data_IF_329246112058
#
_entry.id   IF_329246112058
#
_cell.length_a   1.000
_cell.length_b   1.000
_cell.length_c   1.000
_cell.angle_alpha   90.00
_cell.angle_beta   90.00
_cell.angle_gamma   90.00
#
_symmetry.space_group_name_H-M   'P 1'
#
loop_
_entity.id
_entity.type
_entity.pdbx_description
1 polymer ?
#
# COMPACT_ATOMS: atom_id res chain seq x y z
N UNK A 1 -8.65 33.87 -8.40
CA UNK A 1 -7.79 32.54 -9.68
C UNK A 1 -6.49 32.21 -8.68
N UNK A 2 -5.65 32.33 -7.39
CA UNK A 2 -4.85 31.98 -6.93
C UNK A 2 -5.01 30.70 -5.94
N UNK A 3 -6.50 30.35 -5.77
CA UNK A 3 -7.05 29.22 -5.31
C UNK A 3 -6.90 27.95 -5.85
N UNK A 4 -7.41 28.17 -7.39
CA UNK A 4 -7.73 27.42 -7.61
C UNK A 4 -6.56 26.82 -8.77
N UNK A 5 -5.37 27.81 -8.70
CA UNK A 5 -3.30 27.16 -8.47
C UNK A 5 -3.16 26.36 -7.67
N UNK A 6 -3.34 27.05 -6.10
CA UNK A 6 -2.92 26.32 -4.89
C UNK A 6 -3.93 24.54 -5.04
N UNK A 7 -4.72 24.28 -5.07
CA UNK A 7 -5.33 23.06 -5.21
C UNK A 7 -4.70 22.14 -6.24
N UNK A 8 -4.82 23.00 -7.69
CA UNK A 8 -3.92 21.50 -8.38
C UNK A 8 -2.62 21.00 -8.01
N UNK A 9 -1.43 22.09 -7.66
CA UNK A 9 -0.21 21.69 -6.98
C UNK A 9 -0.47 20.66 -6.10
N UNK A 10 -1.52 20.78 -4.99
CA UNK A 10 -2.04 19.89 -3.90
C UNK A 10 -2.28 18.61 -4.58
N UNK A 11 -3.17 18.92 -5.24
CA UNK A 11 -4.09 17.65 -6.38
C UNK A 11 -2.67 16.27 -7.50
N UNK A 12 -1.92 17.60 -7.63
CA UNK A 12 -0.81 16.99 -8.69
C UNK A 12 0.28 16.58 -7.68
N UNK A 13 0.29 17.11 -6.69
CA UNK A 13 1.42 16.25 -5.68
C UNK A 13 1.05 14.87 -4.61
N UNK A 14 -0.31 15.39 -4.42
CA UNK A 14 -0.76 14.00 -3.84
C UNK A 14 -1.04 12.72 -4.56
N UNK A 15 -1.32 12.60 -6.13
CA UNK A 15 -1.18 11.74 -7.09
C UNK A 15 0.27 11.35 -7.66
N UNK A 16 0.59 12.20 -7.43
CA UNK A 16 2.56 11.65 -7.95
C UNK A 16 2.74 10.87 -6.28
N UNK A 17 2.29 10.99 -5.37
CA UNK A 17 2.81 10.21 -4.05
C UNK A 17 2.37 9.01 -4.15
N UNK A 18 0.24 8.86 -4.33
CA UNK A 18 -0.19 8.00 -4.86
C UNK A 18 0.33 6.82 -5.75
N UNK A 19 0.76 7.12 -6.83
CA UNK A 19 1.65 6.59 -7.95
C UNK A 19 2.76 5.68 -7.26
N UNK A 20 3.48 6.45 -6.73
CA UNK A 20 4.86 6.09 -6.20
C UNK A 20 4.40 4.92 -5.04
N UNK A 21 3.63 5.43 -4.14
CA UNK A 21 3.05 4.07 -2.79
C UNK A 21 2.55 3.05 -3.49
N UNK A 22 1.97 3.30 -4.46
CA UNK A 22 1.31 2.18 -5.39
C UNK A 22 2.37 1.21 -6.18
N UNK A 23 3.40 2.03 -6.59
CA UNK A 23 4.59 0.88 -7.32
C UNK A 23 5.69 0.56 -6.19
N UNK A 24 5.67 1.14 -5.27
CA UNK A 24 6.45 0.46 -3.82
C UNK A 24 5.56 -0.70 -3.02
N UNK A 25 4.51 -0.21 -2.82
CA UNK A 25 3.24 -1.36 -2.22
C UNK A 25 3.74 -2.82 -3.58
N UNK A 26 3.17 -2.76 -4.54
CA UNK A 26 3.39 -3.61 -5.62
C UNK A 26 4.82 -4.46 -5.59
N UNK A 27 5.97 -3.57 -5.63
CA UNK A 27 7.34 -4.21 -5.41
C UNK A 27 7.56 -5.08 -4.17
N UNK A 28 7.22 -4.39 -2.93
CA UNK A 28 6.91 -5.31 -1.73
C UNK A 28 6.09 -6.69 -1.74
N UNK A 29 5.01 -6.02 -2.45
CA UNK A 29 3.83 -7.44 -2.00
C UNK A 29 4.67 -8.88 -3.18
N UNK A 30 5.36 -7.93 -4.14
CA UNK A 30 5.84 -9.41 -4.99
C UNK A 30 7.06 -9.64 -4.77
N UNK A 31 7.90 -8.99 -3.81
CA UNK A 31 8.95 -9.70 -3.38
C UNK A 31 8.76 -10.22 -2.28
N UNK A 32 7.41 -10.53 -1.31
CA UNK A 32 6.73 -11.61 -0.59
C UNK A 32 6.49 -12.46 -1.36
N UNK A 33 6.08 -12.16 -2.59
CA UNK A 33 5.47 -13.84 -3.39
C UNK A 33 7.19 -14.72 -3.49
N UNK A 34 7.83 -13.68 -4.08
CA UNK A 34 8.98 -14.63 -4.89
C UNK A 34 10.07 -15.15 -3.89
N UNK A 35 10.32 -14.09 -2.15
CA UNK A 35 10.61 -14.82 -1.19
C UNK A 35 9.81 -15.93 -1.00
N UNK A 36 8.65 -15.91 -0.68
CA UNK A 36 7.90 -17.21 -0.24
C UNK A 36 7.84 -18.30 -1.21
N UNK A 37 8.16 -17.97 -2.35
CA UNK A 37 8.28 -19.35 -3.34
C UNK A 37 9.83 -19.95 -3.31
N UNK A 38 10.96 -19.29 -2.73
CA UNK A 38 12.05 -19.65 -2.67
C UNK A 38 12.52 -20.19 -1.02
N UNK A 39 11.70 -19.17 0.05
CA UNK A 39 11.63 -19.79 1.38
C UNK A 39 10.68 -20.11 1.80
N UNK A 40 9.91 -21.28 2.38
CA UNK A 40 9.07 -21.74 3.05
C UNK A 40 8.79 -21.45 3.98
N UNK A 41 9.71 -20.68 4.55
CA UNK A 41 10.15 -20.02 6.47
C UNK A 41 9.08 -18.69 6.14
N UNK A 42 9.09 -18.42 4.99
CA UNK A 42 8.84 -16.74 5.11
C UNK A 42 6.93 -17.49 5.11
N UNK A 43 6.40 -18.81 4.65
CA UNK A 43 4.89 -18.76 4.83
C UNK A 43 4.29 -19.12 5.73
N UNK A 44 5.45 -19.68 6.90
CA UNK A 44 5.52 -19.64 8.15
C UNK A 44 5.39 -18.52 9.01
N UNK A 45 6.00 -17.45 8.73
CA UNK A 45 5.97 -16.36 9.43
C UNK A 45 5.28 -15.45 9.17
N UNK A 46 4.45 -15.95 7.71
CA UNK A 46 3.62 -14.57 6.84
C UNK A 46 2.25 -13.82 7.78
N UNK A 47 2.25 -14.00 8.88
CA UNK A 47 1.44 -13.06 10.01
C UNK A 47 2.50 -12.41 10.44
N UNK A 48 3.16 -12.47 10.65
CA UNK A 48 4.44 -11.12 11.43
C UNK A 48 4.90 -10.39 10.29
N UNK A 49 5.50 -10.77 9.30
CA UNK A 49 5.90 -10.35 7.95
C UNK A 49 4.33 -9.26 7.38
N UNK A 50 3.03 -9.77 7.75
CA UNK A 50 2.23 -9.00 7.51
C UNK A 50 1.97 -7.85 8.31
N UNK A 51 1.96 -8.20 9.75
CA UNK A 51 2.01 -6.96 10.67
C UNK A 51 2.65 -6.00 10.37
N UNK A 52 4.20 -6.33 10.23
CA UNK A 52 5.10 -4.96 9.72
C UNK A 52 4.80 -4.50 8.68
N UNK A 53 3.88 -5.10 7.83
CA UNK A 53 4.04 -4.48 6.12
C UNK A 53 2.78 -3.21 6.52
N UNK A 54 1.67 -3.92 7.33
CA UNK A 54 0.83 -3.24 7.29
C UNK A 54 0.98 -2.04 7.75
N UNK A 55 1.79 -2.17 9.09
CA UNK A 55 2.49 -0.68 9.91
C UNK A 55 3.04 0.13 8.81
N UNK A 56 4.01 -0.13 8.21
CA UNK A 56 5.06 0.08 7.30
C UNK A 56 4.41 1.17 6.30
N UNK A 57 3.52 0.38 5.45
CA UNK A 57 2.17 1.14 4.52
C UNK A 57 1.19 1.96 5.21
N UNK A 58 0.98 1.78 6.42
CA UNK A 58 0.49 3.13 7.03
C UNK A 58 1.14 4.65 7.30
N UNK A 59 2.83 3.72 7.87
CA UNK A 59 3.08 5.20 8.38
C UNK A 59 2.84 6.39 6.75
N UNK A 60 3.36 6.18 5.92
CA UNK A 60 3.68 7.12 4.73
C UNK A 60 2.09 7.57 4.45
N UNK A 61 1.63 7.24 4.39
CA UNK A 61 -0.07 7.58 4.35
C UNK A 61 -0.63 8.55 5.73
N UNK A 62 -0.09 8.33 6.48
CA UNK A 62 -0.21 9.10 8.13
C UNK A 62 0.95 10.62 7.75
N UNK A 63 1.95 10.23 7.34
CA UNK A 63 2.78 11.43 6.87
C UNK A 63 2.37 12.36 5.70
N UNK A 64 2.27 11.67 4.53
CA UNK A 64 1.54 12.51 3.35
C UNK A 64 0.36 13.26 2.99
N UNK A 65 -0.22 12.76 4.11
CA UNK A 65 -2.14 12.76 3.20
C UNK A 65 -2.67 13.58 4.75
N UNK A 66 -2.16 14.15 5.45
CA UNK A 66 -2.50 14.82 6.67
C UNK A 66 -3.91 16.20 6.54
N UNK A 67 -4.02 16.07 5.21
CA UNK A 67 -4.29 17.50 4.92
C UNK A 67 -6.10 16.87 4.27
N UNK A 68 -6.53 18.14 3.23
CA UNK A 68 -7.49 17.71 2.97
C UNK A 68 -7.97 16.91 1.98
N UNK A 69 -7.13 16.32 1.66
CA UNK A 69 -7.37 15.04 0.79
C UNK A 69 -6.83 13.28 1.49
N UNK A 70 -7.46 13.47 2.75
CA UNK A 70 -7.36 12.60 3.73
C UNK A 70 -7.90 11.04 2.82
N UNK A 71 -8.48 11.14 1.65
CA UNK A 71 -9.28 9.77 0.72
C UNK A 71 -8.59 9.63 -0.44
N UNK A 72 -7.28 10.42 -0.95
CA UNK A 72 -6.42 10.07 -1.51
C UNK A 72 -5.62 8.59 -1.79
N UNK A 73 -5.49 8.14 -0.65
CA UNK A 73 -4.64 6.99 0.02
C UNK A 73 -5.63 5.40 -0.57
N UNK A 74 -6.98 5.67 -0.82
CA UNK A 74 -8.02 4.79 -1.60
C UNK A 74 -7.68 4.55 -2.64
N UNK A 75 -7.11 5.60 -3.77
CA UNK A 75 -6.18 4.70 -4.79
C UNK A 75 -4.78 4.39 -4.70
N UNK A 76 -4.25 4.47 -4.24
CA UNK A 76 -2.91 3.39 -3.79
C UNK A 76 -3.58 1.36 -4.11
N UNK A 77 -4.64 1.55 -3.74
CA UNK A 77 -5.46 0.28 -3.93
C UNK A 77 -5.71 -0.49 -5.10
N UNK A 78 -6.39 0.88 -5.67
CA UNK A 78 -6.34 0.75 -7.40
C UNK A 78 -5.37 0.58 -8.34
N UNK A 79 -4.25 1.93 -8.23
CA UNK A 79 -2.97 1.41 -8.59
C UNK A 79 -1.75 0.27 -8.41
N UNK A 80 -1.88 -0.14 -6.99
CA UNK A 80 -1.13 -1.28 -6.68
C UNK A 80 -1.38 -2.63 -7.84
N UNK A 81 -3.00 -2.82 -7.83
CA UNK A 81 -3.08 -4.09 -9.00
C UNK A 81 -2.31 -3.74 -10.38
N UNK A 82 -2.28 -3.00 -11.17
CA UNK A 82 -1.82 -2.92 -12.59
C UNK A 82 -0.37 -2.98 -12.30
N UNK A 83 0.48 -2.28 -11.56
CA UNK A 83 2.00 -2.45 -11.01
C UNK A 83 2.07 -3.71 -10.06
N UNK A 84 1.61 -4.38 -9.59
CA UNK A 84 1.51 -5.52 -9.26
C UNK A 84 1.76 -6.55 -10.23
N UNK A 85 0.98 -6.66 -11.11
CA UNK A 85 0.99 -7.64 -12.81
C UNK A 85 1.99 -7.18 -13.34
N UNK A 86 1.76 -6.07 -13.96
CA UNK A 86 3.44 -5.68 -14.34
C UNK A 86 4.63 -6.04 -13.57
N UNK A 87 5.06 -5.49 -12.71
CA UNK A 87 5.91 -6.32 -11.79
C UNK A 87 6.19 -7.70 -11.76
N UNK A 88 4.94 -8.69 -11.57
CA UNK A 88 5.42 -9.50 -11.69
C UNK A 88 5.44 -10.75 -13.29
N UNK A 89 5.05 -10.13 -14.45
CA UNK A 89 5.30 -9.74 -15.60
C UNK A 89 7.04 -9.60 -15.69
N UNK A 90 7.31 -8.69 -15.42
CA UNK A 90 8.59 -8.46 -15.28
C UNK A 90 9.63 -9.32 -15.01
N UNK A 91 9.39 -9.80 -13.20
CA UNK A 91 10.32 -10.96 -12.45
C UNK A 91 9.94 -12.27 -13.13
N UNK A 92 8.89 -12.36 -13.56
CA UNK A 92 8.78 -13.86 -14.63
C UNK A 92 9.72 -13.87 -15.65
N UNK A 93 10.14 -12.65 -16.36
CA UNK A 93 11.06 -13.11 -17.56
C UNK A 93 12.75 -13.12 -16.98
N UNK A 94 12.91 -12.64 -15.69
CA UNK A 94 14.06 -12.91 -14.79
C UNK A 94 14.17 -13.62 -14.00
N UNK A 95 13.84 -14.29 -13.29
CA UNK A 95 13.65 -15.44 -12.18
C UNK A 95 13.52 -16.44 -12.99
N UNK A 96 14.29 -17.96 -12.87
CA UNK A 96 13.98 -19.00 -12.99
C UNK A 96 12.69 -19.54 -12.27
N UNK A 97 11.28 -19.95 -12.69
CA UNK A 97 10.24 -20.47 -13.07
C UNK A 97 10.17 -22.02 -12.50
N UNK A 98 10.13 -22.50 -11.70
CA UNK A 98 9.77 -24.07 -11.74
C UNK A 98 8.79 -24.89 -12.41
N UNK A 99 8.95 -25.80 -13.28
CA UNK A 99 8.13 -26.76 -14.05
C UNK A 99 6.79 -27.38 -13.32
N UNK A 100 6.77 -26.80 -12.29
CA UNK A 100 5.69 -27.14 -11.03
C UNK A 100 4.87 -26.29 -10.92
N UNK A 101 4.01 -26.04 -11.95
CA UNK A 101 3.15 -24.84 -12.41
C UNK A 101 2.13 -24.65 -11.38
N UNK A 102 1.50 -26.04 -10.51
CA UNK A 102 0.57 -26.04 -9.54
C UNK A 102 1.22 -25.38 -8.38
N UNK A 103 1.93 -25.16 -8.03
CA UNK A 103 2.10 -25.26 -6.46
C UNK A 103 2.68 -23.74 -6.41
N UNK A 104 3.08 -23.18 -7.69
CA UNK A 104 3.52 -21.64 -7.44
C UNK A 104 2.31 -21.25 -8.07
N UNK A 105 0.85 -21.37 -8.58
CA UNK A 105 -0.27 -20.54 -8.93
C UNK A 105 -0.97 -21.13 -7.05
N UNK A 106 -0.94 -22.14 -6.33
CA UNK A 106 -1.64 -21.93 -5.16
C UNK A 106 -0.71 -20.98 -4.09
N UNK A 107 0.33 -20.87 -4.74
CA UNK A 107 1.28 -20.07 -3.63
C UNK A 107 0.89 -18.32 -3.90
N UNK A 108 0.83 -18.35 -5.49
CA UNK A 108 0.47 -16.91 -5.71
C UNK A 108 -1.13 -16.75 -5.58
N UNK A 109 -1.64 -17.48 -4.96
CA UNK A 109 -3.39 -16.88 -5.20
C UNK A 109 -3.56 -16.52 -3.41
N UNK A 110 -2.01 -17.71 -2.78
CA UNK A 110 -1.98 -17.43 -1.48
C UNK A 110 -1.32 -16.11 -0.79
N UNK A 111 -0.23 -15.52 -1.12
CA UNK A 111 0.14 -14.45 -1.32
C UNK A 111 -0.74 -13.68 -2.03
N UNK A 112 -1.19 -13.41 -2.96
CA UNK A 112 -2.03 -12.21 -3.59
C UNK A 112 -3.54 -11.76 -2.25
N UNK A 113 -3.88 -13.00 -1.61
CA UNK A 113 -5.38 -12.97 -0.48
C UNK A 113 -4.23 -12.43 0.45
N UNK A 114 -3.36 -12.53 1.22
CA UNK A 114 -2.45 -11.77 2.10
C UNK A 114 -2.21 -10.05 1.45
N UNK A 115 -1.40 -10.34 0.28
CA UNK A 115 -1.14 -8.70 -0.20
C UNK A 115 -2.45 -8.16 -0.18
N UNK A 116 -3.93 -8.42 -0.55
CA UNK A 116 -4.46 -7.67 -0.93
C UNK A 116 -5.33 -7.08 0.88
N UNK A 117 -5.21 -8.23 1.68
CA UNK A 117 -5.95 -7.79 2.99
C UNK A 117 -4.27 -6.37 3.94
N UNK A 118 -3.45 -6.79 3.40
CA UNK A 118 -2.29 -6.07 4.09
C UNK A 118 -2.38 -4.95 3.75
N UNK A 119 -2.35 -4.58 2.23
CA UNK A 119 -2.61 -3.44 1.89
C UNK A 119 -3.83 -2.71 2.18
N UNK A 120 -4.92 -3.37 2.22
CA UNK A 120 -6.72 -2.65 2.40
C UNK A 120 -6.26 -2.44 3.83
N UNK A 121 -5.34 -3.17 4.94
CA UNK A 121 -5.80 -3.15 6.45
C UNK A 121 -4.25 -1.66 6.46
N UNK A 122 -3.63 -1.66 5.74
CA UNK A 122 -2.22 -0.81 5.80
C UNK A 122 -3.05 1.14 5.70
N UNK A 123 -3.88 0.97 4.40
CA UNK A 123 -4.55 1.91 3.46
C UNK A 123 -5.90 2.44 4.77
N UNK A 124 -6.41 1.48 5.62
CA UNK A 124 -7.42 1.89 6.39
C UNK A 124 -6.56 2.60 7.37
N UNK A 125 -5.56 1.63 8.08
CA UNK A 125 -5.35 2.25 9.31
C UNK A 125 -4.59 3.68 8.77
N UNK A 126 -3.64 3.64 8.09
CA UNK A 126 -3.44 5.54 7.82
C UNK A 126 -4.34 6.29 7.49
N UNK A 127 -5.49 6.06 7.24
CA UNK A 127 -6.76 7.49 6.50
C UNK A 127 -7.06 7.40 8.42
N UNK A 128 -7.20 6.12 9.17
CA UNK A 128 -8.34 6.41 10.36
C UNK A 128 -7.36 6.85 11.19
N UNK A 129 -6.38 7.07 11.27
CA UNK A 129 -5.19 7.57 12.29
C UNK A 129 -5.02 9.50 11.98
N UNK A 130 -5.13 9.40 10.32
CA UNK A 130 -5.00 11.11 9.76
C UNK A 130 -6.46 11.82 10.20
N UNK A 131 -7.61 10.95 9.85
CA UNK A 131 -8.97 11.43 9.97
C UNK A 131 -9.22 11.65 11.61
N UNK A 132 -8.57 10.63 12.03
CA UNK A 132 -8.63 11.09 13.77
C UNK A 132 -7.69 12.10 14.40
N UNK A 133 -6.51 12.61 14.05
CA UNK A 133 -5.73 13.49 13.84
C UNK A 133 -6.40 14.92 13.86
N UNK A 134 -7.12 14.85 12.96
CA UNK A 134 -7.58 16.02 12.16
C UNK A 134 -8.90 16.34 13.50
N UNK A 135 -10.04 15.60 13.77
CA UNK A 135 -11.25 16.00 14.36
C UNK A 135 -10.41 16.39 15.48
N UNK A 136 -9.00 15.31 16.36
CA UNK A 136 -9.31 15.74 17.98
C UNK A 136 -8.36 17.26 17.47
N UNK A 137 -7.70 17.83 16.56
CA UNK A 137 -7.15 19.17 16.47
C UNK A 137 -8.02 19.68 16.56
N UNK A 138 -9.47 19.75 16.09
CA UNK A 138 -10.33 20.42 15.76
C UNK A 138 -11.10 20.86 17.03
N UNK A 139 -11.50 19.75 17.90
CA UNK A 139 -12.18 19.54 19.26
C UNK A 139 -11.33 20.36 20.14
N UNK A 140 -10.11 20.31 20.09
CA UNK A 140 -9.09 20.68 21.25
C UNK A 140 -9.07 21.98 20.68
N UNK A 141 -9.40 22.63 19.38
CA UNK A 141 -9.45 23.85 19.52
C UNK A 141 -10.85 24.93 19.41
N UNK A 142 -11.62 24.32 19.23
CA UNK A 142 -12.96 24.68 19.65
C UNK A 142 -13.26 24.49 21.17
N UNK A 143 -12.58 23.94 22.11
CA UNK A 143 -12.41 23.82 23.67
C UNK A 143 -12.02 24.69 24.16
N UNK A 144 -10.84 25.76 23.82
CA UNK A 144 -10.06 26.66 24.20
C UNK A 144 -10.70 28.65 23.45
N UNK A 145 -11.58 28.60 22.74
CA UNK A 145 -12.84 29.58 22.43
C UNK A 145 -13.75 29.35 23.60
#
# INVERSE_FOLDING_TARGET
>A
MEEVTKEQVLFRRSMRLVLILSAIYAAVSNVFLYTAYYYSGIVEQSYIICMIMIIAFALPIVKFFRNQHWYFPIFIFLFWIPFSVLLAFILSQVLPLSDNTVDFGLLLVYCLILNVIVTLLGITLGMIFNGGSTLWKKYSQASKQ
#
